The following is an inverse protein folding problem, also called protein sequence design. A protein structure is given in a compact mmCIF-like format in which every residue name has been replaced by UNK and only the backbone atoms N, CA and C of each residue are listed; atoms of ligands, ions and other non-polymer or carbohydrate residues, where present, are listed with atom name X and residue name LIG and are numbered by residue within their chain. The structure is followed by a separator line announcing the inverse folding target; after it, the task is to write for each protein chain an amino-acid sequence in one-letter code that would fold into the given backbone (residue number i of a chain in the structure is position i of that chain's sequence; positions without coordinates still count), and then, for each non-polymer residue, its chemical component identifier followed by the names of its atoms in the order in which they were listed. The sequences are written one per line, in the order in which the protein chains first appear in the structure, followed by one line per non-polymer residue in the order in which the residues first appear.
data_IF_127791520553
#
_entry.id   IF_127791520553
#
_cell.length_a   1.000
_cell.length_b   1.000
_cell.length_c   1.000
_cell.angle_alpha   90.00
_cell.angle_beta   90.00
_cell.angle_gamma   90.00
#
_symmetry.space_group_name_H-M   'P 1'
#
loop_
_entity.id
_entity.type
_entity.pdbx_description
1 polymer ?
#
# COMPACT_ATOMS: atom_id res chain seq x y z
N UNK A 1 6.29 -18.39 2.47
CA UNK A 1 6.72 -16.51 2.91
C UNK A 1 5.39 -15.45 3.12
N UNK A 2 4.22 -15.07 3.94
CA UNK A 2 3.18 -14.27 4.00
C UNK A 2 3.43 -13.20 3.03
N UNK A 3 2.22 -12.36 2.71
CA UNK A 3 2.33 -11.53 2.23
C UNK A 3 1.18 -10.58 2.85
N UNK A 4 1.76 -9.80 2.53
CA UNK A 4 0.64 -8.41 4.03
C UNK A 4 0.96 -7.19 2.63
N UNK A 5 -0.31 -6.34 2.65
CA UNK A 5 0.30 -4.86 2.14
C UNK A 5 -0.91 -3.87 3.37
N UNK A 6 0.07 -2.57 3.51
CA UNK A 6 -0.46 -1.58 4.33
C UNK A 6 -1.30 -1.04 3.13
N UNK A 7 -2.53 -0.49 3.70
CA UNK A 7 -3.68 -0.29 3.39
C UNK A 7 -4.81 1.32 4.27
N UNK A 8 -4.94 2.23 4.15
CA UNK A 8 -5.66 3.23 5.54
C UNK A 8 -7.11 2.70 4.67
N UNK A 9 -8.27 2.47 5.46
CA UNK A 9 -9.63 2.17 5.05
C UNK A 9 -10.30 3.04 6.30
N UNK A 10 -9.91 3.68 7.09
CA UNK A 10 -10.40 4.15 8.55
C UNK A 10 -9.54 4.88 9.32
N UNK A 11 -10.32 5.53 10.62
CA UNK A 11 -9.16 6.07 11.56
C UNK A 11 -9.09 5.00 12.89
N UNK A 12 -9.84 3.83 12.98
CA UNK A 12 -9.92 2.78 14.00
C UNK A 12 -9.20 1.77 13.40
N UNK A 13 -9.28 1.58 12.02
CA UNK A 13 -8.78 0.66 11.39
C UNK A 13 -7.28 0.00 11.57
N UNK A 14 -6.98 -1.37 11.60
CA UNK A 14 -5.70 -1.60 11.61
C UNK A 14 -4.95 -1.48 9.75
N UNK A 15 -3.40 -0.89 9.95
CA UNK A 15 -3.35 -0.46 8.48
C UNK A 15 -2.43 -1.87 7.88
N UNK A 16 -2.55 -3.09 8.27
CA UNK A 16 -1.72 -3.93 7.66
C UNK A 16 -2.87 -5.46 7.28
N UNK A 17 -3.00 -5.90 6.17
CA UNK A 17 -3.73 -6.28 5.97
C UNK A 17 -3.16 -7.84 4.76
N UNK A 18 -3.84 -8.83 5.25
CA UNK A 18 -3.16 -10.13 4.07
C UNK A 18 -3.71 -9.96 2.50
N UNK A 19 -2.73 -9.86 2.21
CA UNK A 19 -2.88 -9.74 0.50
C UNK A 19 -3.90 -10.65 -0.14
N UNK A 20 -3.84 -11.86 0.08
CA UNK A 20 -5.09 -12.83 -0.58
C UNK A 20 -6.55 -12.63 0.16
N UNK A 21 -6.60 -12.75 1.58
CA UNK A 21 -7.77 -12.96 2.08
C UNK A 21 -8.60 -11.20 2.57
N UNK A 22 -7.62 -10.27 2.26
CA UNK A 22 -7.77 -8.70 2.71
C UNK A 22 -8.72 -8.91 4.00
N UNK A 23 -7.87 -9.68 4.87
CA UNK A 23 -8.61 -9.51 6.66
C UNK A 23 -7.24 -8.87 7.42
N UNK A 24 -7.82 -8.13 8.24
CA UNK A 24 -6.75 -6.92 8.77
C UNK A 24 -6.12 -7.81 10.13
N UNK A 25 -4.52 -7.27 9.58
CA UNK A 25 -3.67 -8.32 10.77
C UNK A 25 -3.94 -7.70 12.33
N UNK A 26 -3.84 -8.93 13.30
CA UNK A 26 -3.78 -8.28 14.49
C UNK A 26 -2.76 -7.57 14.79
N UNK A 27 -2.52 -6.37 15.52
CA UNK A 27 -1.64 -5.59 16.02
C UNK A 27 -0.44 -6.66 16.67
N UNK A 28 -0.96 -7.41 17.62
CA UNK A 28 0.11 -8.50 18.01
C UNK A 28 0.61 -9.07 16.84
N UNK A 29 0.58 -9.23 15.83
CA UNK A 29 1.66 -10.05 14.43
C UNK A 29 2.78 -9.29 14.46
N UNK A 30 4.15 -10.17 13.97
CA UNK A 30 5.31 -9.91 14.38
C UNK A 30 5.45 -8.56 13.43
N UNK A 31 4.47 -9.17 12.31
CA UNK A 31 4.71 -7.66 11.25
C UNK A 31 4.77 -6.37 11.37
N UNK A 32 4.35 -6.04 12.71
CA UNK A 32 3.60 -4.35 13.22
C UNK A 32 5.31 -4.47 13.78
N UNK A 33 5.45 -4.82 13.87
CA UNK A 33 7.22 -4.37 15.14
C UNK A 33 8.34 -4.63 14.55
N UNK A 34 8.41 -5.35 13.43
CA UNK A 34 9.33 -4.78 12.16
C UNK A 34 8.70 -3.35 11.38
N UNK A 35 7.70 -3.49 10.94
CA UNK A 35 7.34 -2.17 10.43
C UNK A 35 7.50 -0.58 11.74
N UNK A 36 7.48 -1.09 12.98
CA UNK A 36 7.24 0.27 13.75
C UNK A 36 8.86 0.48 14.15
N UNK A 37 9.95 -0.48 13.86
CA UNK A 37 11.63 -0.17 13.62
C UNK A 37 11.89 0.62 12.59
N UNK A 38 11.05 0.67 11.40
CA UNK A 38 11.68 1.48 10.31
C UNK A 38 10.59 2.60 10.11
N UNK A 39 9.16 3.25 10.81
CA UNK A 39 8.25 3.82 10.82
C UNK A 39 7.49 4.06 12.05
N UNK A 40 7.00 5.24 12.77
CA UNK A 40 6.22 5.21 13.33
C UNK A 40 4.90 5.23 12.21
N UNK A 41 4.18 4.12 12.22
CA UNK A 41 3.19 4.07 11.50
C UNK A 41 2.36 4.86 12.06
N UNK A 42 1.72 5.31 13.16
CA UNK A 42 0.49 5.52 14.02
C UNK A 42 0.11 7.21 13.34
N UNK A 43 1.47 7.60 13.89
CA UNK A 43 2.25 9.53 13.01
C UNK A 43 1.33 9.16 11.72
N UNK A 44 2.01 8.12 10.45
CA UNK A 44 2.26 8.03 9.05
C UNK A 44 0.89 7.95 9.11
N UNK A 45 -0.02 7.48 9.58
CA UNK A 45 -1.52 7.22 9.60
C UNK A 45 -2.23 8.36 9.68
N UNK A 46 -1.97 9.17 10.80
CA UNK A 46 -2.52 10.18 10.92
C UNK A 46 -2.48 11.58 9.51
N UNK A 47 -1.01 11.46 9.18
CA UNK A 47 -0.17 12.36 8.07
C UNK A 47 -1.46 12.14 6.70
N UNK A 48 -1.51 10.32 6.97
CA UNK A 48 -2.50 10.09 5.68
C UNK A 48 -4.11 10.73 5.55
N UNK A 49 -4.55 9.85 6.78
CA UNK A 49 -5.54 10.79 6.89
C UNK A 49 -6.10 12.52 6.72
N UNK A 50 -5.47 13.13 7.20
CA UNK A 50 -4.92 14.29 7.12
C UNK A 50 -5.06 14.38 5.36
N UNK A 51 -4.61 14.43 4.45
CA UNK A 51 -4.18 14.55 3.33
C UNK A 51 -5.84 13.61 2.73
N UNK A 52 -5.83 13.03 3.03
CA UNK A 52 -7.43 12.01 2.27
C UNK A 52 -8.68 13.09 2.94
N UNK A 53 -8.81 13.75 3.69
CA UNK A 53 -9.36 14.99 4.25
C UNK A 53 -9.31 16.00 3.27
N UNK A 54 -8.20 16.68 3.30
CA UNK A 54 -7.76 17.83 2.22
C UNK A 54 -8.37 17.19 0.82
N UNK A 55 -8.28 16.23 0.09
CA UNK A 55 -8.44 15.98 -0.69
C UNK A 55 -10.58 15.93 -0.92
N UNK A 56 -11.31 15.04 0.32
CA UNK A 56 -12.74 15.18 0.05
C UNK A 56 -12.73 16.83 0.56
N UNK A 57 -12.58 17.94 1.42
CA UNK A 57 -12.64 19.26 1.56
C UNK A 57 -12.57 20.34 0.40
N UNK A 58 -11.21 19.89 -0.05
CA UNK A 58 -10.21 20.91 -0.87
C UNK A 58 -9.90 20.46 -2.34
N UNK A 59 -10.16 19.15 -2.53
CA UNK A 59 -10.01 18.93 -4.29
C UNK A 59 -8.20 18.43 -4.06
N UNK A 60 -7.80 18.50 -2.83
CA UNK A 60 -5.88 18.14 -3.02
C UNK A 60 -5.98 16.83 -3.55
N UNK A 61 -5.25 16.72 -4.89
CA UNK A 61 -4.89 15.22 -5.08
C UNK A 61 -3.49 14.65 -4.99
N UNK A 62 -3.40 15.35 -3.70
CA UNK A 62 -1.58 14.74 -3.23
C UNK A 62 -1.53 13.58 -2.49
N UNK A 63 -3.13 13.00 -2.13
CA UNK A 63 -3.13 11.62 -1.43
C UNK A 63 -2.71 11.05 -2.72
N UNK A 64 -2.82 11.18 -3.68
CA UNK A 64 -2.79 10.02 -5.17
C UNK A 64 -1.49 10.32 -5.92
N UNK A 65 -0.45 11.64 -5.57
CA UNK A 65 0.85 11.92 -5.95
C UNK A 65 1.76 10.47 -5.33
N UNK A 66 2.26 9.29 -5.77
CA UNK A 66 2.76 8.75 -5.39
C UNK A 66 4.32 9.08 -5.20
N UNK A 67 4.85 10.18 -5.19
CA UNK A 67 5.90 10.76 -4.87
C UNK A 67 5.74 11.56 -3.83
N UNK A 68 4.48 12.02 -3.06
CA UNK A 68 3.82 12.78 -1.95
C UNK A 68 4.86 12.05 -0.71
N UNK A 69 5.57 13.04 0.18
CA UNK A 69 6.41 12.67 1.15
C UNK A 69 5.54 11.20 2.38
N UNK A 70 4.40 11.65 2.32
CA UNK A 70 3.75 10.42 2.92
C UNK A 70 3.17 9.08 2.39
N UNK A 71 3.22 9.24 0.87
CA UNK A 71 3.30 7.97 0.36
C UNK A 71 4.71 7.38 0.51
N UNK A 72 6.16 8.22 -0.38
CA UNK A 72 7.52 7.79 0.15
C UNK A 72 7.72 7.41 1.16
N UNK A 73 7.59 7.98 2.55
CA UNK A 73 8.08 7.58 3.59
C UNK A 73 7.35 5.63 4.16
N UNK A 74 6.17 5.79 3.60
CA UNK A 74 5.72 4.34 4.17
C UNK A 74 7.01 3.37 2.77
N UNK A 75 6.42 3.41 1.56
CA UNK A 75 7.51 2.45 0.87
C UNK A 75 8.86 2.63 1.14
N UNK A 76 9.91 3.65 1.60
CA UNK A 76 11.01 3.40 1.96
C UNK A 76 10.94 2.82 3.33
N UNK A 77 10.30 2.70 3.98
CA UNK A 77 10.24 1.98 5.35
C UNK A 77 9.68 0.79 5.01
N UNK A 78 8.96 0.03 4.52
CA UNK A 78 8.58 -1.39 4.16
C UNK A 78 9.64 -2.06 3.14
N UNK A 79 10.43 -0.72 2.27
CA UNK A 79 11.60 -1.76 1.17
C UNK A 79 12.53 -1.99 2.24
N UNK A 80 13.11 -1.55 3.74
CA UNK A 80 13.91 -1.71 4.52
C UNK A 80 13.15 -2.81 4.97
N UNK A 81 12.13 -3.11 5.80
CA UNK A 81 11.59 -4.23 6.19
C UNK A 81 11.63 -5.21 5.57
N UNK A 82 11.28 -5.17 3.86
CA UNK A 82 11.54 -6.53 3.43
C UNK A 82 13.09 -6.80 2.91
N UNK A 83 13.65 -5.86 3.12
CA UNK A 83 15.08 -6.25 2.80
C UNK A 83 16.32 -7.32 3.72
N UNK A 84 15.05 -7.13 5.44
CA UNK A 84 15.59 -7.29 6.45
C UNK A 84 14.97 -9.17 6.73
N UNK A 85 13.68 -9.32 6.29
CA UNK A 85 12.88 -10.26 6.69
C UNK A 85 12.60 -11.12 5.53
N UNK A 86 13.21 -12.62 6.00
CA UNK A 86 12.43 -13.61 5.25
C UNK A 86 11.33 -14.22 5.25
N UNK A 87 10.13 -13.90 6.24
CA UNK A 87 9.47 -14.29 6.97
C UNK A 87 8.03 -14.34 6.12
N UNK A 88 8.03 -13.03 6.18
CA UNK A 88 7.01 -12.31 5.20
C UNK A 88 7.13 -10.89 4.22
N UNK A 89 6.60 -10.90 3.08
CA UNK A 89 6.80 -9.53 2.51
C UNK A 89 5.58 -8.46 2.31
N UNK A 90 5.84 -7.70 2.57
CA UNK A 90 5.09 -6.33 2.63
C UNK A 90 4.98 -4.98 1.58
N UNK A 91 3.83 -5.27 0.94
CA UNK A 91 3.50 -4.26 -0.11
C UNK A 91 2.56 -2.91 0.38
N UNK A 92 2.63 -1.82 -0.44
CA UNK A 92 2.25 -0.50 -0.02
C UNK A 92 1.16 -0.42 -1.45
N UNK A 93 -0.42 -0.67 -0.90
CA UNK A 93 -0.92 -0.67 -1.60
C UNK A 93 -1.48 0.79 -2.23
N UNK A 94 -1.69 1.10 -3.39
CA UNK A 94 -1.39 2.88 -3.76
C UNK A 94 -2.42 2.11 -5.53
N UNK A 95 -3.68 3.17 -5.35
CA UNK A 95 -4.09 3.50 -6.47
C UNK A 95 -4.50 4.94 -6.75
N UNK A 96 -4.89 5.57 -7.85
CA UNK A 96 -5.21 6.31 -8.51
C UNK A 96 -6.88 6.82 -7.92
N UNK A 97 -7.18 8.03 -8.07
CA UNK A 97 -8.77 8.51 -8.42
C UNK A 97 -9.08 7.64 -9.44
N UNK A 98 -10.49 7.17 -8.92
CA UNK A 98 -11.32 5.72 -10.03
C UNK A 98 -12.40 6.37 -10.12
N UNK A 99 -13.07 7.66 -9.65
CA UNK A 99 -14.16 8.32 -10.09
C UNK A 99 -13.75 9.40 -11.00
N UNK A 100 -12.44 9.48 -11.03
CA UNK A 100 -11.81 10.76 -12.32
C UNK A 100 -11.39 9.53 -13.42
N UNK A 101 -11.03 8.28 -12.79
CA UNK A 101 -10.49 7.94 -13.71
C UNK A 101 -10.90 5.81 -14.04
N UNK A 102 -12.15 5.61 -14.40
CA UNK A 102 -12.99 4.78 -14.26
C UNK A 102 -12.13 3.64 -14.41
N UNK A 103 -11.52 3.75 -16.04
CA UNK A 103 -11.34 2.60 -17.18
C UNK A 103 -9.86 2.73 -16.58
N UNK A 104 -9.09 3.26 -15.76
CA UNK A 104 -7.80 2.93 -15.49
C UNK A 104 -7.03 1.70 -15.61
N UNK A 105 -6.47 1.54 -15.86
CA UNK A 105 -5.43 -0.25 -15.92
C UNK A 105 -4.09 -0.37 -15.47
N UNK A 106 -3.88 -0.77 -14.01
CA UNK A 106 -2.19 -0.42 -13.96
C UNK A 106 -1.32 -1.61 -14.99
N UNK A 107 -0.48 -1.47 -15.62
CA UNK A 107 -0.05 -2.14 -16.41
C UNK A 107 1.91 -1.97 -16.29
N UNK A 108 2.03 -0.65 -15.90
CA UNK A 108 3.38 -0.35 -15.11
C UNK A 108 3.56 -0.05 -13.92
N UNK A 109 4.62 0.16 -13.01
CA UNK A 109 5.29 0.85 -11.76
C UNK A 109 5.06 2.55 -11.95
N UNK A 110 4.54 2.80 -11.36
CA UNK A 110 4.79 4.34 -11.89
C UNK A 110 6.36 5.13 -11.08
N UNK A 111 6.93 3.95 -10.07
CA UNK A 111 8.65 4.48 -9.73
C UNK A 111 9.25 4.24 -10.18
N UNK A 112 9.27 2.74 -11.02
CA UNK A 112 10.48 1.94 -11.62
C UNK A 112 10.37 2.32 -13.17
N UNK A 113 9.06 2.19 -13.70
CA UNK A 113 8.75 2.04 -15.26
C UNK A 113 8.97 0.83 -15.43
N UNK A 114 8.89 -0.06 -14.41
CA UNK A 114 9.15 -1.49 -15.00
C UNK A 114 7.36 -2.41 -15.19
N UNK A 115 6.92 -3.61 -15.96
CA UNK A 115 5.51 -4.19 -16.44
C UNK A 115 5.51 -4.72 -15.18
N UNK A 116 4.48 -4.69 -14.32
CA UNK A 116 3.36 -5.05 -12.75
C UNK A 116 3.38 -7.00 -13.64
N UNK A 117 3.72 -7.43 -12.70
CA UNK A 117 3.66 -8.63 -12.42
C UNK A 117 2.19 -9.10 -11.72
N UNK A 118 1.60 -9.52 -12.40
CA UNK A 118 0.29 -10.45 -11.96
C UNK A 118 0.90 -11.42 -10.65
N UNK A 119 0.10 -11.58 -9.23
CA UNK A 119 -0.41 -12.36 -8.66
C UNK A 119 -1.01 -13.74 -9.08
N UNK A 120 -1.15 -14.71 -8.37
CA UNK A 120 -1.95 -16.01 -8.50
C UNK A 120 -3.62 -15.55 -8.73
N UNK A 121 -4.63 -16.31 -9.43
CA UNK A 121 -6.10 -15.84 -9.75
C UNK A 121 -6.97 -15.86 -8.59
N UNK A 122 -6.53 -16.58 -7.66
CA UNK A 122 -7.06 -16.66 -6.71
C UNK A 122 -6.68 -15.47 -5.22
N UNK A 123 -5.59 -14.79 -5.89
CA UNK A 123 -5.10 -13.64 -5.11
C UNK A 123 -6.38 -12.77 -4.72
N UNK A 124 -6.76 -11.84 -4.21
CA UNK A 124 -7.88 -10.33 -3.95
C UNK A 124 -7.75 -9.86 -5.17
N UNK A 125 -8.45 -9.35 -6.39
CA UNK A 125 -8.61 -8.98 -7.56
C UNK A 125 -7.97 -7.26 -7.35
N UNK A 126 -8.27 -6.54 -6.15
CA UNK A 126 -7.55 -5.53 -5.37
C UNK A 126 -6.34 -5.66 -5.10
N UNK A 127 -5.63 -6.70 -5.01
CA UNK A 127 -4.22 -6.35 -4.71
C UNK A 127 -3.36 -7.71 -6.17
N UNK A 128 -3.66 -7.34 -6.88
CA UNK A 128 -3.17 -8.86 -8.19
C UNK A 128 -2.22 -8.29 -8.69
N UNK A 129 -1.68 -6.79 -8.73
CA UNK A 129 -0.39 -6.84 -9.99
C UNK A 129 0.12 -5.82 -9.11
N UNK A 130 1.30 -6.47 -9.09
CA UNK A 130 2.97 -6.01 -7.93
C UNK A 130 4.16 -5.40 -8.89
N UNK A 131 4.68 -4.73 -8.13
CA UNK A 131 6.04 -4.15 -9.05
C UNK A 131 7.18 -5.42 -8.35
N UNK A 132 7.64 -5.45 -9.64
CA UNK A 132 8.97 -6.78 -9.21
C UNK A 132 10.38 -5.68 -8.23
N UNK A 133 10.55 -4.48 -8.25
CA UNK A 133 11.96 -4.37 -7.46
C UNK A 133 11.46 -2.93 -6.42
N UNK A 134 9.76 -2.48 -6.41
CA UNK A 134 9.42 -1.78 -5.18
C UNK A 134 8.20 -2.37 -4.69
N UNK A 135 8.44 -2.01 -3.58
CA UNK A 135 7.28 -2.90 -2.60
C UNK A 135 5.37 -2.54 -3.16
N UNK A 136 5.28 -2.55 -4.41
CA UNK A 136 3.68 -1.42 -4.26
C UNK A 136 3.05 -2.71 -4.87
N UNK A 137 1.61 -2.50 -4.75
CA UNK A 137 0.67 -3.46 -5.29
C UNK A 137 -0.75 -2.51 -5.59
N UNK A 138 -1.01 -3.35 -6.66
CA UNK A 138 -2.23 -2.61 -7.10
C UNK A 138 -3.28 -3.32 -7.71
N UNK A 139 -4.49 -2.98 -7.77
CA UNK A 139 -5.79 -3.61 -8.49
C UNK A 139 -5.21 -3.81 -9.56
N UNK A 140 -6.01 -4.96 -10.30
CA UNK A 140 -6.59 -5.69 -11.29
C UNK A 140 -7.50 -5.08 -11.88
N UNK A 141 -7.72 -3.95 -12.86
CA UNK A 141 -8.71 -3.22 -13.25
C UNK A 141 -10.51 -4.12 -13.10
N UNK A 142 -10.99 -3.17 -13.46
CA UNK A 142 -12.82 -3.43 -13.33
C UNK A 142 -13.34 -4.46 -14.32
#
# INVERSE_FOLDING_TARGET
MEQFKVMVTGVDDNIIWHVQTEENVALSHPVYQFLWKEINWMNWKEDYLTAYHNWLDSDDESIYDINAPTNRRMIDAITRVNNRSEMFKIYYWFDIDRDKNPNHIWSICPLSNEPLKDLPVDTHRNNRKVSPSIPLIFPAGR
#
